data_IF_719166034985
#
_entry.id   IF_719166034985
#
_cell.length_a   1.000
_cell.length_b   1.000
_cell.length_c   1.000
_cell.angle_alpha   90.00
_cell.angle_beta   90.00
_cell.angle_gamma   90.00
#
_symmetry.space_group_name_H-M   'P 1'
#
loop_
_entity.id
_entity.type
_entity.pdbx_description
1 polymer ?
#
# COMPACT_ATOMS: atom_id res chain seq x y z
N UNK A 1 -5.80 -42.06 -13.14
CA UNK A 1 -6.46 -40.72 -12.64
C UNK A 1 -4.95 -39.81 -12.38
N UNK A 2 -4.62 -39.76 -14.04
CA UNK A 2 -2.52 -39.08 -13.40
C UNK A 2 -2.58 -38.04 -14.88
N UNK A 3 -4.04 -37.59 -15.34
CA UNK A 3 -3.80 -36.69 -16.63
C UNK A 3 -3.87 -35.35 -16.30
N UNK A 4 -3.67 -34.49 -15.33
CA UNK A 4 -4.35 -32.98 -14.66
C UNK A 4 -3.49 -32.48 -14.49
N UNK A 5 -1.93 -32.54 -14.16
CA UNK A 5 -0.94 -31.99 -13.46
C UNK A 5 -0.37 -31.30 -14.69
N UNK A 6 -0.07 -31.47 -15.69
CA UNK A 6 0.80 -31.42 -17.39
C UNK A 6 0.15 -29.99 -17.63
N UNK A 7 -1.18 -29.48 -17.67
CA UNK A 7 -2.15 -28.54 -18.42
C UNK A 7 -1.76 -27.43 -17.09
N UNK A 8 -2.25 -27.38 -15.88
CA UNK A 8 -2.35 -26.25 -15.06
C UNK A 8 -1.25 -25.39 -14.92
N UNK A 9 0.43 -25.76 -15.35
CA UNK A 9 1.55 -24.78 -15.28
C UNK A 9 1.14 -23.63 -16.34
N UNK A 10 1.58 -24.42 -17.69
CA UNK A 10 1.03 -23.40 -18.58
C UNK A 10 0.02 -22.73 -18.38
N UNK A 11 -1.01 -23.35 -18.19
CA UNK A 11 -2.61 -22.44 -17.96
C UNK A 11 -1.99 -20.88 -17.12
N UNK A 12 -1.57 -21.24 -16.04
CA UNK A 12 -1.20 -20.40 -14.88
C UNK A 12 -0.26 -18.92 -15.48
N UNK A 13 0.62 -19.65 -16.07
CA UNK A 13 1.65 -18.62 -17.06
C UNK A 13 0.79 -18.31 -17.56
N UNK A 14 0.09 -18.47 -18.63
CA UNK A 14 -0.59 -17.53 -19.40
C UNK A 14 -1.90 -16.90 -19.11
N UNK A 15 -2.34 -17.07 -17.93
CA UNK A 15 -3.69 -16.02 -17.05
C UNK A 15 -2.14 -15.18 -16.77
N UNK A 16 -1.33 -15.53 -15.72
CA UNK A 16 -0.64 -14.37 -15.33
C UNK A 16 0.20 -13.59 -16.26
N UNK A 17 0.63 -13.86 -17.42
CA UNK A 17 1.00 -13.52 -18.60
C UNK A 17 -0.43 -12.30 -19.21
N UNK A 18 -1.67 -12.80 -19.29
CA UNK A 18 -2.56 -12.03 -19.49
C UNK A 18 -2.43 -11.17 -18.62
N UNK A 19 -2.94 -11.31 -17.29
CA UNK A 19 -2.82 -9.79 -16.24
C UNK A 19 -1.80 -9.46 -16.18
N UNK A 20 -1.29 -9.45 -16.45
CA UNK A 20 0.74 -8.31 -16.72
C UNK A 20 0.36 -7.59 -17.89
N UNK A 21 -0.07 -8.22 -19.33
CA UNK A 21 -0.06 -7.16 -20.27
C UNK A 21 -1.67 -6.69 -20.46
N UNK A 22 -2.69 -6.75 -19.82
CA UNK A 22 -3.91 -6.37 -19.27
C UNK A 22 -3.68 -5.20 -18.10
N UNK A 23 -2.90 -5.03 -17.39
CA UNK A 23 -2.67 -3.98 -16.69
C UNK A 23 -1.64 -2.83 -16.84
N UNK A 24 -0.42 -3.22 -17.46
CA UNK A 24 0.39 -2.65 -18.69
C UNK A 24 -0.27 -2.32 -19.59
N UNK A 25 -1.54 -2.49 -20.09
CA UNK A 25 -1.75 -1.96 -21.38
C UNK A 25 -2.81 -0.38 -20.65
N UNK A 26 -3.71 -1.21 -19.63
CA UNK A 26 -4.16 0.24 -18.88
C UNK A 26 -3.10 1.19 -17.99
N UNK A 27 -2.24 1.08 -17.70
CA UNK A 27 -1.52 1.85 -17.06
C UNK A 27 -0.38 3.25 -18.56
N UNK A 28 -0.73 2.02 -19.68
CA UNK A 28 -0.24 2.72 -20.60
C UNK A 28 -1.14 4.12 -21.54
N UNK A 29 -2.18 3.26 -21.62
CA UNK A 29 -3.70 4.23 -21.89
C UNK A 29 -3.56 5.04 -20.85
N UNK A 30 -3.90 5.07 -19.39
CA UNK A 30 -3.91 6.14 -18.44
C UNK A 30 -2.89 7.06 -18.52
N UNK A 31 -1.61 7.08 -19.42
CA UNK A 31 -0.31 7.83 -19.31
C UNK A 31 0.59 7.63 -17.92
N UNK A 32 0.74 6.73 -17.08
CA UNK A 32 1.23 5.86 -16.29
C UNK A 32 2.68 6.02 -16.62
N UNK A 33 3.01 5.73 -17.76
CA UNK A 33 4.65 5.71 -18.96
C UNK A 33 5.12 6.98 -18.49
N UNK A 34 4.43 8.19 -18.03
CA UNK A 34 5.18 8.73 -17.89
C UNK A 34 6.20 8.71 -16.83
N UNK A 35 5.86 8.32 -15.65
CA UNK A 35 6.39 7.52 -14.27
C UNK A 35 8.33 7.21 -14.75
N UNK A 36 8.19 6.29 -15.88
CA UNK A 36 9.55 6.24 -16.20
C UNK A 36 10.32 6.99 -16.97
N UNK A 37 9.38 8.25 -17.66
CA UNK A 37 10.51 9.34 -18.64
C UNK A 37 11.42 10.19 -17.55
N UNK A 38 12.54 10.22 -17.63
CA UNK A 38 13.42 10.95 -17.14
C UNK A 38 13.58 12.81 -18.28
N UNK A 39 12.66 13.00 -17.10
CA UNK A 39 12.91 14.92 -18.00
C UNK A 39 14.45 15.45 -17.17
N UNK A 40 14.75 16.07 -17.42
CA UNK A 40 15.92 17.15 -16.99
C UNK A 40 14.46 18.34 -16.53
N UNK A 41 14.60 18.27 -14.72
CA UNK A 41 14.39 19.50 -14.47
C UNK A 41 15.07 20.58 -14.25
N UNK A 42 14.62 21.94 -14.04
CA UNK A 42 14.83 22.40 -13.42
C UNK A 42 15.50 22.49 -11.87
N UNK A 43 16.65 22.85 -11.03
CA UNK A 43 16.93 23.08 -10.09
C UNK A 43 15.62 23.73 -9.38
N UNK A 44 14.72 23.18 -8.19
CA UNK A 44 14.08 24.27 -7.34
C UNK A 44 14.70 24.47 -6.15
N UNK A 45 14.29 25.62 -5.92
CA UNK A 45 14.49 26.32 -5.03
C UNK A 45 13.70 25.81 -3.55
N UNK A 46 13.96 24.89 -2.36
CA UNK A 46 13.14 24.81 -1.65
C UNK A 46 13.55 25.58 -0.55
N UNK A 47 12.21 26.18 0.06
CA UNK A 47 11.96 26.88 0.75
C UNK A 47 11.68 26.55 2.26
N UNK A 48 11.83 27.15 3.58
CA UNK A 48 11.36 26.50 4.52
C UNK A 48 9.91 26.26 4.69
N UNK A 49 9.02 26.47 3.99
CA UNK A 49 7.93 25.88 4.36
C UNK A 49 7.71 24.82 3.88
N UNK A 50 8.19 24.56 2.43
CA UNK A 50 8.34 23.35 1.61
C UNK A 50 9.36 21.89 2.61
N UNK A 51 10.03 22.41 3.62
CA UNK A 51 10.87 21.40 4.42
C UNK A 51 10.03 21.12 5.78
N UNK A 52 9.10 22.13 5.97
CA UNK A 52 8.49 21.74 7.21
C UNK A 52 6.99 21.28 6.75
N UNK A 53 6.01 21.86 5.47
CA UNK A 53 5.40 20.30 4.92
C UNK A 53 6.26 18.69 4.78
N UNK A 54 7.57 18.32 4.48
CA UNK A 54 7.88 16.89 4.37
C UNK A 54 8.24 16.37 6.50
N UNK A 55 8.02 17.25 7.20
CA UNK A 55 8.04 16.98 8.63
C UNK A 55 7.33 15.68 9.22
N UNK A 56 6.17 15.84 8.40
CA UNK A 56 5.01 14.47 8.56
C UNK A 56 5.18 12.88 8.19
N UNK A 57 6.38 13.02 6.97
CA UNK A 57 7.04 11.70 6.13
C UNK A 57 7.10 10.57 7.26
N UNK A 58 8.36 11.08 7.78
CA UNK A 58 9.17 10.01 8.70
C UNK A 58 7.91 9.18 9.56
N UNK A 59 7.34 10.11 10.31
CA UNK A 59 5.99 9.58 11.32
C UNK A 59 5.03 8.99 10.54
N UNK A 60 4.57 9.05 9.59
CA UNK A 60 3.42 8.31 8.40
C UNK A 60 4.42 6.76 8.36
N UNK A 61 5.73 6.97 8.05
CA UNK A 61 6.56 5.80 7.56
C UNK A 61 6.88 5.09 8.80
N UNK A 62 7.13 5.76 10.00
CA UNK A 62 7.36 4.94 11.22
C UNK A 62 6.25 4.16 11.59
N UNK A 63 5.14 4.65 11.61
CA UNK A 63 3.73 4.22 11.64
C UNK A 63 3.25 2.70 11.18
N UNK A 64 3.84 2.74 9.83
CA UNK A 64 3.64 1.48 8.82
C UNK A 64 4.29 1.23 9.10
N UNK A 65 5.79 1.21 9.41
CA UNK A 65 6.72 0.44 10.04
C UNK A 65 6.60 -0.68 11.44
N UNK A 66 5.72 -0.04 12.09
CA UNK A 66 5.31 0.08 13.67
C UNK A 66 4.08 -1.41 13.41
N UNK A 67 3.18 -1.06 12.35
CA UNK A 67 2.54 -2.11 12.09
C UNK A 67 2.69 -3.03 11.56
N UNK A 68 4.15 -3.28 10.50
CA UNK A 68 4.14 -4.95 10.12
C UNK A 68 5.38 -5.29 11.33
N UNK A 69 5.91 -4.22 11.91
CA UNK A 69 6.76 -5.28 12.92
C UNK A 69 5.71 -5.49 13.97
N UNK A 70 4.80 -4.94 14.23
CA UNK A 70 3.44 -5.84 15.40
C UNK A 70 2.92 -6.80 14.34
N UNK A 71 2.48 -6.87 13.65
CA UNK A 71 1.91 -7.77 12.83
C UNK A 71 3.09 -9.12 12.37
N UNK A 72 4.41 -9.02 12.29
CA UNK A 72 5.45 -9.98 12.36
C UNK A 72 5.63 -10.29 13.98
N UNK A 73 5.80 -9.77 14.77
CA UNK A 73 5.83 -9.87 16.39
C UNK A 73 4.59 -10.74 17.01
N UNK A 74 3.22 -10.66 16.48
CA UNK A 74 2.38 -11.49 16.36
C UNK A 74 2.38 -12.77 15.75
N UNK A 75 2.94 -13.04 14.43
CA UNK A 75 2.65 -13.82 13.93
C UNK A 75 4.27 -14.79 14.04
N UNK A 76 5.29 -14.28 15.09
CA UNK A 76 6.53 -15.23 15.28
C UNK A 76 6.15 -16.37 17.02
N UNK A 77 5.15 -15.75 17.51
CA UNK A 77 4.43 -16.05 18.55
C UNK A 77 3.83 -17.78 17.89
N UNK A 78 3.64 -18.20 16.79
CA UNK A 78 3.00 -19.23 16.20
C UNK A 78 3.57 -20.06 15.27
N UNK A 79 4.97 -18.83 14.53
CA UNK A 79 5.64 -19.62 13.56
C UNK A 79 6.98 -18.72 13.40
N UNK A 80 8.30 -19.88 12.74
CA UNK A 80 9.45 -18.89 13.28
C UNK A 80 9.29 -17.57 13.16
N UNK A 81 10.23 -16.86 13.46
CA UNK A 81 10.32 -15.41 12.82
C UNK A 81 10.82 -15.00 11.66
N UNK A 82 11.95 -15.88 11.19
CA UNK A 82 11.94 -15.49 9.56
C UNK A 82 10.83 -16.33 8.52
N UNK A 83 9.93 -17.00 8.66
CA UNK A 83 8.88 -17.33 8.26
C UNK A 83 7.35 -16.15 8.28
N UNK A 84 7.90 -15.57 9.87
CA UNK A 84 6.59 -14.34 9.96
C UNK A 84 7.01 -12.99 9.26
N UNK A 85 8.27 -12.62 9.38
CA UNK A 85 8.51 -12.01 8.12
C UNK A 85 8.44 -11.91 6.99
N UNK A 86 8.49 -13.20 6.02
CA UNK A 86 8.03 -12.95 4.83
C UNK A 86 6.31 -13.61 4.80
N UNK A 87 5.33 -13.44 5.68
CA UNK A 87 3.97 -13.70 5.69
C UNK A 87 3.71 -12.06 5.80
N UNK A 88 3.99 -11.96 6.64
CA UNK A 88 3.67 -10.32 6.51
C UNK A 88 3.93 -9.60 5.72
N UNK A 89 5.15 -9.96 4.53
CA UNK A 89 5.31 -9.12 3.89
C UNK A 89 4.29 -9.25 2.50
N UNK A 90 4.01 -10.82 2.91
CA UNK A 90 2.93 -11.35 1.64
C UNK A 90 1.50 -10.76 1.97
N UNK A 91 1.37 -10.38 3.17
CA UNK A 91 -0.07 -9.51 3.98
C UNK A 91 -0.05 -8.04 3.38
N UNK A 92 1.12 -7.27 3.54
CA UNK A 92 1.66 -6.62 2.98
C UNK A 92 1.08 -5.86 2.03
N UNK A 93 1.96 -7.00 0.60
CA UNK A 93 1.88 -7.08 -1.10
C UNK A 93 0.30 -7.16 -1.12
N UNK A 94 -0.51 -7.59 -0.46
CA UNK A 94 -1.64 -8.53 -0.80
C UNK A 94 -2.80 -7.23 -0.85
N UNK A 95 -2.50 -6.88 0.41
CA UNK A 95 -3.74 -5.24 0.74
C UNK A 95 -3.08 -4.06 0.03
N UNK A 96 -1.48 -3.82 -0.49
CA UNK A 96 -1.55 -2.55 -1.46
C UNK A 96 -2.21 -3.13 -2.61
N UNK A 97 -2.19 -4.28 -3.10
CA UNK A 97 -2.63 -4.42 -4.44
C UNK A 97 -3.47 -4.17 -4.10
N UNK A 98 -5.13 -4.77 -3.19
CA UNK A 98 -6.07 -4.37 -2.86
C UNK A 98 -6.33 -3.29 -3.43
N UNK A 99 -5.53 -2.35 -2.50
CA UNK A 99 -5.51 -0.43 -2.58
C UNK A 99 -5.71 -0.39 -4.12
N UNK A 100 -4.28 -0.52 -4.80
CA UNK A 100 -4.57 -0.07 -6.11
C UNK A 100 -5.63 -0.65 -7.04
N UNK A 101 -6.26 -1.70 -6.67
CA UNK A 101 -7.58 -2.41 -7.54
C UNK A 101 -8.58 -1.80 -6.78
N UNK A 102 -8.37 -1.04 -5.98
CA UNK A 102 -9.77 -0.06 -5.29
C UNK A 102 -9.96 1.17 -5.99
N UNK A 103 -8.73 1.88 -6.32
CA UNK A 103 -8.46 2.91 -6.73
C UNK A 103 -8.61 2.96 -8.73
N UNK A 104 -8.41 1.95 -8.87
CA UNK A 104 -8.87 1.60 -10.33
C UNK A 104 -10.31 1.41 -10.60
N UNK A 105 -10.71 0.76 -9.27
CA UNK A 105 -12.23 0.66 -9.62
C UNK A 105 -12.92 1.67 -9.10
N UNK A 106 -12.56 2.48 -8.48
CA UNK A 106 -13.35 4.57 -8.81
C UNK A 106 -13.65 4.73 -9.76
N UNK A 107 -12.05 4.76 -10.76
CA UNK A 107 -12.19 5.49 -12.07
C UNK A 107 -13.20 4.75 -13.02
N UNK A 108 -13.37 3.34 -12.88
CA UNK A 108 -14.38 2.61 -13.63
C UNK A 108 -15.82 2.75 -12.71
N UNK A 109 -16.37 3.55 -12.18
CA UNK A 109 -17.49 3.24 -11.37
C UNK A 109 -18.17 2.04 -10.67
N UNK A 110 -16.95 0.93 -10.09
CA UNK A 110 -17.54 -0.26 -9.76
C UNK A 110 -17.35 0.15 -7.97
N UNK A 111 -18.29 0.17 -7.57
CA UNK A 111 -18.62 0.66 -6.06
C UNK A 111 -18.16 -0.79 -4.95
N UNK A 112 -18.70 -2.06 -5.51
CA UNK A 112 -18.04 -3.08 -5.34
C UNK A 112 -16.38 -3.03 -5.06
N UNK A 113 -15.76 -3.11 -5.84
CA UNK A 113 -14.76 -3.26 -5.83
C UNK A 113 -13.76 -2.21 -5.42
N UNK A 114 -13.99 -1.02 -5.22
CA UNK A 114 -13.71 -0.20 -5.03
C UNK A 114 -13.49 -0.15 -2.99
N UNK A 115 -14.57 -0.64 -2.64
CA UNK A 115 -15.14 -1.00 -1.38
C UNK A 115 -13.35 -1.95 -0.57
N UNK A 116 -13.43 -2.84 -2.01
CA UNK A 116 -12.19 -3.83 -1.70
C UNK A 116 -10.74 -2.83 -1.42
N UNK A 117 -10.14 -1.66 -1.80
CA UNK A 117 -9.56 -1.11 -1.08
C UNK A 117 -9.75 -0.22 0.40
N UNK A 118 -10.92 -0.14 0.36
CA UNK A 118 -11.35 -0.07 1.68
C UNK A 118 -11.20 -0.84 2.64
N UNK A 119 -11.67 -2.21 2.49
CA UNK A 119 -11.60 -3.19 3.50
C UNK A 119 -10.54 -3.10 4.19
N UNK A 120 -8.99 -3.63 2.72
CA UNK A 120 -8.02 -3.93 2.94
C UNK A 120 -7.14 -2.61 3.86
N UNK A 121 -7.77 -1.82 3.92
CA UNK A 121 -7.02 -0.61 4.91
C UNK A 121 -7.55 -0.63 6.34
N UNK A 122 -8.84 -1.07 6.36
CA UNK A 122 -8.97 -0.97 7.78
C UNK A 122 -8.42 -2.33 8.52
N UNK A 123 -8.10 -3.53 7.60
CA UNK A 123 -7.73 -4.69 7.94
C UNK A 123 -6.17 -5.00 8.35
N UNK A 124 -5.28 -3.90 7.48
CA UNK A 124 -4.07 -3.73 7.57
C UNK A 124 -3.70 -2.58 7.09
N UNK A 125 -3.76 -1.34 8.09
CA UNK A 125 -3.55 -0.26 7.56
C UNK A 125 -2.71 0.61 6.72
N UNK A 126 -1.52 -0.38 5.83
CA UNK A 126 -0.16 0.12 5.67
C UNK A 126 -1.01 0.84 3.93
N UNK A 127 -1.56 0.76 2.98
CA UNK A 127 -1.93 1.33 2.14
C UNK A 127 -2.10 2.43 2.58
N UNK A 128 -2.93 2.66 3.55
CA UNK A 128 -3.83 3.97 4.15
C UNK A 128 -2.43 5.35 4.51
N UNK A 129 -1.73 4.56 5.09
CA UNK A 129 -0.29 5.38 6.04
C UNK A 129 0.62 5.65 4.60
N UNK A 130 0.82 4.39 3.57
CA UNK A 130 1.34 5.02 2.33
C UNK A 130 1.01 5.93 1.76
N UNK A 131 0.06 5.92 1.52
CA UNK A 131 -1.02 7.31 0.51
C UNK A 131 -1.38 8.52 1.92
N UNK A 132 -1.12 8.23 3.02
CA UNK A 132 -0.84 9.59 3.16
C UNK A 132 0.62 10.37 3.24
N UNK A 133 1.26 9.54 3.14
CA UNK A 133 3.01 9.97 2.76
C UNK A 133 2.93 10.13 1.64
N UNK A 134 2.53 9.89 0.52
CA UNK A 134 2.43 10.15 -0.66
C UNK A 134 1.51 11.55 -1.11
N UNK A 135 0.70 12.00 -0.16
CA UNK A 135 0.20 13.07 -0.37
C UNK A 135 0.97 14.02 0.65
N UNK A 136 1.71 13.72 1.92
CA UNK A 136 2.59 15.13 2.06
C UNK A 136 3.54 15.39 1.37
N UNK A 137 4.16 14.08 0.35
CA UNK A 137 5.15 14.78 -0.68
C UNK A 137 4.48 15.17 -1.81
N UNK A 138 2.98 15.86 -1.43
CA UNK A 138 2.74 16.40 -2.78
C UNK A 138 2.72 17.86 -2.76
N UNK A 139 2.74 18.24 -1.23
CA UNK A 139 2.16 19.70 -1.00
C UNK A 139 3.36 20.83 -0.85
N UNK A 140 3.77 22.03 -1.39
CA UNK A 140 2.36 23.21 -2.37
C UNK A 140 3.20 23.84 -3.43
N UNK A 141 4.80 23.67 -3.84
CA UNK A 141 5.36 24.10 -5.21
C UNK A 141 5.29 23.37 -6.31
N UNK A 142 5.30 22.28 -6.40
CA UNK A 142 5.67 21.12 -7.44
C UNK A 142 4.04 20.76 -7.85
N UNK A 143 2.69 20.96 -7.16
CA UNK A 143 1.75 20.14 -7.84
C UNK A 143 1.13 21.30 -8.84
N UNK A 144 1.09 22.37 -8.69
CA UNK A 144 0.90 23.22 -9.66
C UNK A 144 1.04 23.28 -11.04
N UNK A 145 2.40 22.30 -11.36
CA UNK A 145 3.03 21.77 -12.83
C UNK A 145 2.59 20.61 -13.16
N UNK A 146 2.60 19.59 -12.10
CA UNK A 146 2.71 18.45 -11.79
C UNK A 146 1.11 17.56 -11.82
N UNK A 147 0.49 18.33 -11.24
CA UNK A 147 -1.36 17.80 -10.80
C UNK A 147 -1.96 17.69 -12.21
N UNK A 148 -1.85 17.72 -13.48
CA UNK A 148 -2.43 17.68 -15.03
C UNK A 148 -1.56 16.39 -14.50
N UNK A 149 -0.63 16.12 -14.80
CA UNK A 149 0.13 14.94 -15.25
C UNK A 149 -0.18 13.58 -14.17
N UNK A 150 -0.43 14.47 -12.62
CA UNK A 150 -0.61 13.24 -11.79
C UNK A 150 -2.59 13.38 -11.22
N UNK A 151 -3.00 13.54 -12.06
CA UNK A 151 -4.60 13.68 -11.99
C UNK A 151 -5.17 11.58 -11.76
N UNK A 152 -5.41 11.52 -10.85
CA UNK A 152 -6.38 10.04 -10.82
C UNK A 152 -5.22 8.55 -10.77
N UNK A 153 -3.92 9.15 -10.30
CA UNK A 153 -3.33 7.69 -10.48
C UNK A 153 -3.67 6.59 -8.96
N UNK A 154 -3.49 5.74 -8.83
CA UNK A 154 -3.07 4.36 -8.14
C UNK A 154 -2.57 4.84 -6.95
N UNK A 155 -1.27 5.37 -7.39
CA UNK A 155 -0.51 5.21 -5.79
C UNK A 155 -0.25 6.53 -5.10
N UNK A 156 -0.66 7.61 -5.17
CA UNK A 156 -0.25 9.01 -4.24
C UNK A 156 -2.10 8.82 -4.02
N UNK A 157 -2.34 9.80 -3.55
CA UNK A 157 -3.31 10.25 -2.65
C UNK A 157 -3.79 11.95 -2.93
N UNK A 158 -4.84 12.14 -3.23
CA UNK A 158 -5.20 14.19 -3.68
C UNK A 158 -5.69 13.98 -1.84
N UNK A 159 -6.33 13.59 -1.21
CA UNK A 159 -7.01 13.49 -0.11
C UNK A 159 -5.70 13.53 1.18
N UNK A 160 -5.56 14.51 2.16
CA UNK A 160 -5.25 13.86 3.05
C UNK A 160 -5.61 12.97 4.45
N UNK A 161 -4.49 12.39 5.23
CA UNK A 161 -5.12 11.55 6.13
C UNK A 161 -5.90 11.82 7.33
N UNK A 162 -7.24 11.61 7.48
CA UNK A 162 -8.39 11.85 8.28
C UNK A 162 -7.31 11.40 9.79
N UNK A 163 -7.91 12.51 10.45
CA UNK A 163 -7.19 11.75 12.23
C UNK A 163 -8.08 10.60 13.08
N UNK A 164 -9.19 10.19 12.04
CA UNK A 164 -10.02 9.07 12.67
C UNK A 164 -9.11 7.98 12.65
N UNK A 165 -8.72 8.21 11.03
CA UNK A 165 -7.75 7.07 10.85
C UNK A 165 -6.24 6.58 11.31
N UNK A 166 -6.17 7.85 11.88
CA UNK A 166 -4.55 7.66 12.46
C UNK A 166 -4.78 7.15 14.16
N UNK A 167 -6.11 7.78 14.82
CA UNK A 167 -6.95 6.68 15.78
C UNK A 167 -6.81 5.67 15.68
N UNK A 168 -7.57 5.40 14.44
CA UNK A 168 -7.66 3.44 14.16
C UNK A 168 -5.84 2.80 14.13
N UNK A 169 -5.22 3.58 13.46
CA UNK A 169 -3.61 2.39 13.73
C UNK A 169 -3.24 2.82 14.49
N UNK A 170 -3.59 3.46 15.63
CA UNK A 170 -2.89 3.76 16.99
C UNK A 170 -3.90 2.31 17.78
N UNK A 171 -4.93 2.44 17.28
CA UNK A 171 -5.73 1.05 18.14
C UNK A 171 -5.76 -0.22 17.43
N UNK A 172 -5.20 -0.20 16.54
CA UNK A 172 -4.99 -1.14 15.45
C UNK A 172 -3.64 -1.68 15.89
N UNK A 173 -2.45 -0.79 16.42
CA UNK A 173 -0.96 -1.57 16.98
C UNK A 173 -1.52 -1.77 18.23
N UNK A 174 -1.83 -0.96 19.13
CA UNK A 174 -2.51 -1.66 20.56
C UNK A 174 -3.42 -3.47 20.52
N UNK A 175 -4.27 -3.47 19.46
CA UNK A 175 -5.00 -4.66 19.43
C UNK A 175 -3.72 -5.91 19.25
N UNK A 176 -3.40 -5.62 18.04
CA UNK A 176 -2.06 -6.77 17.76
C UNK A 176 -1.07 -7.00 18.93
N UNK A 177 -0.45 -5.68 19.31
CA UNK A 177 0.36 -6.13 20.36
C UNK A 177 0.06 -6.85 22.00
N UNK A 178 -1.51 -6.41 22.48
CA UNK A 178 -2.06 -6.96 23.31
C UNK A 178 -2.37 -8.77 22.73
N UNK A 179 -2.76 -8.95 21.44
CA UNK A 179 -3.01 -10.20 21.28
C UNK A 179 -1.88 -11.10 21.18
N UNK A 180 -0.73 -10.44 20.82
CA UNK A 180 0.36 -11.43 21.18
C UNK A 180 1.12 -11.39 22.77
N UNK A 181 0.81 -10.21 23.42
CA UNK A 181 0.84 -10.87 24.34
C UNK A 181 -0.12 -12.31 25.09
N UNK A 182 -1.53 -11.90 24.54
CA UNK A 182 -1.83 -13.23 25.03
C UNK A 182 -1.70 -14.11 24.43
N UNK A 183 -1.64 -14.25 23.15
CA UNK A 183 -0.72 -15.33 22.65
C UNK A 183 0.36 -16.40 23.22
N UNK A 184 1.18 -15.02 23.42
CA UNK A 184 2.82 -15.57 24.13
C UNK A 184 2.47 -16.08 25.80
N UNK A 185 1.84 -15.45 26.35
CA UNK A 185 1.01 -16.39 27.87
C UNK A 185 0.56 -17.16 27.94
N UNK A 186 0.24 -17.35 27.10
CA UNK A 186 -0.96 -19.27 26.72
C UNK A 186 0.15 -20.50 26.19
N UNK A 187 1.83 -19.86 25.68
CA UNK A 187 2.26 -20.95 25.38
C UNK A 187 3.47 -21.38 26.59
N UNK A 188 3.33 -20.61 27.11
CA UNK A 188 4.81 -20.34 27.88
C UNK A 188 4.01 -21.01 29.97
N UNK A 189 3.30 -21.67 29.51
CA UNK A 189 1.94 -22.68 30.40
C UNK A 189 2.08 -24.16 30.01
#
# INVERSE_FOLDING_TARGET
MHHESGRRRPLIAAVAVGTILAGGSVAAATGWLEIFRTDQVAPVEVSGDDVAALAELPDLLAAQTTVLLTLALLLSTVVSPMASGMVAVGIFGATWVAGVVGAIAEVFGNETLARVGSVSRVLLPTDGLWRGAMNAFQDPGLLTRAAEAFGGHPFLSETPLSPAFLGWVALWVALVLTLAEVVFRRRDV
#
